data_IF_249612522236
#
_entry.id   IF_249612522236
#
_cell.length_a   1.000
_cell.length_b   1.000
_cell.length_c   1.000
_cell.angle_alpha   90.00
_cell.angle_beta   90.00
_cell.angle_gamma   90.00
#
_symmetry.space_group_name_H-M   'P 1'
#
loop_
_entity.id
_entity.type
_entity.pdbx_description
1 polymer ?
#
# COMPACT_ATOMS: atom_id res chain seq x y z
N UNK A 1 -9.49 16.03 -8.74
CA UNK A 1 -8.83 15.65 -9.54
C UNK A 1 -7.09 15.85 -9.09
N UNK A 2 -6.93 16.67 -8.52
CA UNK A 2 -5.49 16.88 -8.40
C UNK A 2 -4.97 16.86 -7.06
N UNK A 3 -6.35 16.67 -6.03
CA UNK A 3 -5.96 16.09 -4.54
C UNK A 3 -5.98 14.86 -4.40
N UNK A 4 -6.37 14.06 -5.06
CA UNK A 4 -6.31 12.91 -5.66
C UNK A 4 -4.87 12.19 -6.19
N UNK A 5 -4.62 12.96 -6.65
CA UNK A 5 -3.48 12.55 -7.48
C UNK A 5 -2.28 13.16 -6.46
N UNK A 6 -1.98 14.11 -5.79
CA UNK A 6 -1.21 14.37 -4.69
C UNK A 6 -1.44 13.51 -3.80
N UNK A 7 -2.96 13.11 -3.39
CA UNK A 7 -3.11 12.02 -1.94
C UNK A 7 -2.19 10.75 -2.32
N UNK A 8 -2.70 10.46 -3.44
CA UNK A 8 -2.04 8.95 -4.00
C UNK A 8 -0.75 8.64 -3.78
N UNK A 9 -0.11 9.42 -5.15
CA UNK A 9 1.12 9.71 -4.79
C UNK A 9 1.98 9.55 -3.67
N UNK A 10 1.62 10.34 -2.74
CA UNK A 10 2.23 10.90 -1.49
C UNK A 10 1.68 9.56 -0.58
N UNK A 11 1.10 8.69 -0.92
CA UNK A 11 0.40 7.91 -0.16
C UNK A 11 1.38 6.65 -0.71
N UNK A 12 2.05 6.52 -2.27
CA UNK A 12 2.67 5.46 -2.39
C UNK A 12 4.23 6.13 -2.14
N UNK A 13 4.72 7.21 -1.91
CA UNK A 13 5.72 7.88 -1.73
C UNK A 13 6.52 7.66 0.00
N UNK A 14 5.12 7.91 0.93
CA UNK A 14 5.41 7.61 2.33
C UNK A 14 5.65 5.95 2.59
N UNK A 15 4.88 5.37 1.97
CA UNK A 15 4.97 3.51 2.14
C UNK A 15 6.55 3.31 1.68
N UNK A 16 7.06 3.79 0.56
CA UNK A 16 8.02 3.33 0.06
C UNK A 16 9.20 3.81 0.93
N UNK A 17 9.10 5.10 1.90
CA UNK A 17 10.21 5.86 2.55
C UNK A 17 10.39 4.79 3.74
N UNK A 18 9.02 4.61 4.07
CA UNK A 18 9.11 3.64 5.29
C UNK A 18 9.79 2.42 5.36
N UNK A 19 9.24 1.66 4.09
CA UNK A 19 9.99 0.43 4.09
C UNK A 19 11.00 0.37 3.76
N UNK A 20 12.06 1.40 2.78
CA UNK A 20 13.32 1.37 2.90
C UNK A 20 14.11 1.63 4.20
N UNK A 21 13.55 2.21 5.01
CA UNK A 21 13.97 2.42 6.21
C UNK A 21 13.99 1.34 7.11
N UNK A 22 12.80 0.31 7.00
CA UNK A 22 12.50 -0.66 7.67
C UNK A 22 13.07 -2.32 7.04
N UNK A 23 13.05 -1.85 6.19
CA UNK A 23 14.41 -3.17 5.70
C UNK A 23 15.46 -3.78 6.48
N UNK A 24 16.67 -2.58 6.41
CA UNK A 24 17.63 -2.47 7.15
C UNK A 24 17.13 -3.19 8.78
N UNK A 25 15.93 -2.46 9.45
CA UNK A 25 16.04 -3.07 10.84
C UNK A 25 15.04 -4.38 11.18
N UNK A 26 14.65 -4.29 9.83
CA UNK A 26 14.00 -5.77 10.44
C UNK A 26 15.18 -6.74 9.43
N UNK A 27 15.55 -6.55 8.50
CA UNK A 27 17.04 -7.84 8.58
C UNK A 27 18.37 -8.01 9.97
N UNK A 28 18.60 -7.02 10.46
CA UNK A 28 19.03 -6.62 11.75
C UNK A 28 17.87 -7.24 13.01
N UNK A 29 16.77 -6.79 12.95
CA UNK A 29 16.24 -7.67 14.19
C UNK A 29 16.06 -9.11 13.91
N UNK A 30 15.95 -9.50 12.78
CA UNK A 30 16.22 -11.32 12.17
C UNK A 30 17.18 -11.83 13.19
N UNK A 31 18.44 -11.04 13.39
CA UNK A 31 19.30 -11.74 14.36
C UNK A 31 18.73 -12.43 15.56
N UNK A 32 17.66 -11.70 16.06
CA UNK A 32 17.10 -12.10 17.65
C UNK A 32 15.72 -12.46 17.13
N UNK A 33 15.51 -13.50 16.17
CA UNK A 33 14.75 -14.29 16.02
C UNK A 33 13.39 -13.85 14.76
N UNK A 34 12.54 -14.41 14.43
CA UNK A 34 11.74 -14.36 14.00
C UNK A 34 10.41 -13.57 14.25
N UNK A 35 10.05 -13.43 15.38
CA UNK A 35 9.57 -12.69 16.30
C UNK A 35 9.67 -11.16 16.23
N UNK A 36 11.08 -10.70 16.23
CA UNK A 36 11.86 -9.57 16.51
C UNK A 36 11.47 -9.09 15.02
N UNK A 37 11.99 -10.06 13.93
CA UNK A 37 11.81 -9.39 12.22
C UNK A 37 10.26 -8.91 12.20
N UNK A 38 9.35 -9.65 12.72
CA UNK A 38 7.98 -9.92 12.33
C UNK A 38 7.72 -8.34 12.93
N UNK A 39 7.72 -8.08 13.99
CA UNK A 39 7.07 -7.36 14.78
C UNK A 39 7.52 -5.65 13.55
N UNK A 40 8.85 -5.82 13.36
CA UNK A 40 9.54 -4.51 12.70
C UNK A 40 8.42 -4.57 11.34
N UNK A 41 8.50 -5.65 10.76
CA UNK A 41 8.25 -5.35 9.39
C UNK A 41 6.63 -5.20 9.47
N UNK A 42 6.01 -5.99 10.37
CA UNK A 42 4.44 -5.57 10.22
C UNK A 42 3.95 -3.90 11.36
N UNK A 43 4.86 -3.38 11.59
CA UNK A 43 4.83 -2.14 12.25
C UNK A 43 5.06 -1.29 11.42
N UNK A 44 5.74 -1.41 10.40
CA UNK A 44 6.18 -0.86 8.95
C UNK A 44 5.15 -0.57 7.78
N UNK A 45 4.69 -1.98 7.86
CA UNK A 45 3.51 -2.04 6.76
C UNK A 45 2.09 -1.58 7.08
N UNK A 46 1.85 -1.32 8.85
CA UNK A 46 0.95 -1.11 9.03
C UNK A 46 0.94 0.75 9.27
N UNK A 47 1.98 1.32 9.12
CA UNK A 47 2.34 3.09 8.79
C UNK A 47 1.56 3.39 7.66
N UNK A 48 2.19 2.01 6.73
CA UNK A 48 1.35 2.17 5.21
C UNK A 48 -0.34 2.64 5.27
N UNK A 49 -0.67 1.35 5.59
CA UNK A 49 -1.71 0.93 5.52
C UNK A 49 -2.58 2.14 6.27
N UNK A 50 -2.41 2.78 7.48
CA UNK A 50 -2.78 3.65 7.98
C UNK A 50 -3.03 5.25 7.38
N UNK A 51 -2.01 4.97 6.46
CA UNK A 51 -1.72 6.47 5.69
C UNK A 51 -2.31 6.23 4.47
N UNK A 52 -2.82 4.99 3.68
CA UNK A 52 -3.38 4.59 2.97
C UNK A 52 -4.99 5.22 3.06
N UNK A 53 -5.05 4.43 4.30
CA UNK A 53 -6.33 4.71 4.68
C UNK A 53 -7.07 6.10 5.21
N UNK A 54 -6.47 6.54 6.08
CA UNK A 54 -6.40 8.16 6.52
C UNK A 54 -6.46 9.20 5.61
N UNK A 55 -5.78 8.99 4.78
CA UNK A 55 -5.56 10.28 3.72
C UNK A 55 -6.97 9.75 2.44
N UNK A 56 -7.30 8.50 2.64
CA UNK A 56 -8.25 8.29 1.54
C UNK A 56 -9.66 8.83 2.11
N UNK A 57 -9.84 8.40 3.29
CA UNK A 57 -11.13 8.95 4.27
C UNK A 57 -10.84 10.82 4.67
N UNK A 58 -10.05 11.11 4.77
CA UNK A 58 -9.88 11.99 5.25
C UNK A 58 -9.97 12.97 4.14
N UNK A 59 -9.14 12.98 2.96
CA UNK A 59 -9.80 14.00 1.59
C UNK A 59 -10.80 13.49 1.44
N UNK A 60 -11.62 12.57 0.96
CA UNK A 60 -12.90 12.22 0.64
C UNK A 60 -13.76 12.76 1.15
N UNK A 61 -13.75 13.01 2.54
CA UNK A 61 -14.53 13.58 3.87
C UNK A 61 -14.28 15.18 3.72
N UNK A 62 -13.25 15.66 3.50
CA UNK A 62 -13.06 17.07 3.07
C UNK A 62 -13.13 17.97 1.97
N UNK A 63 -12.94 16.88 0.94
CA UNK A 63 -14.51 17.18 -0.20
C UNK A 63 -15.14 16.99 -0.24
N UNK A 64 -16.21 16.01 0.28
CA UNK A 64 -17.27 16.16 0.52
C UNK A 64 -18.03 16.99 1.28
N UNK A 65 -17.46 17.91 2.26
CA UNK A 65 -17.74 18.92 3.19
C UNK A 65 -18.04 20.33 2.86
N UNK A 66 -16.81 20.15 1.50
CA UNK A 66 -16.92 21.44 0.70
C UNK A 66 -17.75 21.63 -0.33
N UNK A 67 -17.94 20.19 -1.51
CA UNK A 67 -19.02 20.33 -2.17
C UNK A 67 -20.10 19.99 -2.30
N UNK A 68 -20.26 19.17 -1.33
CA UNK A 68 -21.27 18.70 -0.75
C UNK A 68 -22.26 17.82 -1.89
N UNK A 69 -21.49 17.33 -3.48
CA UNK A 69 -21.81 16.91 -4.25
C UNK A 69 -21.25 15.29 -4.50
N UNK A 70 -21.24 14.39 -4.58
CA UNK A 70 -20.50 12.82 -4.71
C UNK A 70 -20.44 13.00 -6.41
N UNK A 71 -20.80 13.35 -7.31
CA UNK A 71 -20.33 13.79 -8.66
C UNK A 71 -18.68 14.95 -9.09
N UNK A 72 -18.62 15.66 -8.28
CA UNK A 72 -17.49 16.38 -8.16
C UNK A 72 -16.66 15.42 -7.56
N UNK A 73 -17.36 15.23 -6.06
CA UNK A 73 -16.04 13.91 -5.46
C UNK A 73 -15.45 12.74 -6.27
N UNK A 74 -16.23 12.12 -7.10
CA UNK A 74 -15.71 11.24 -8.20
C UNK A 74 -14.65 11.86 -9.08
N UNK A 75 -14.08 13.05 -9.15
CA UNK A 75 -12.95 13.27 -9.44
C UNK A 75 -11.93 13.36 -8.75
N UNK A 76 -12.09 13.25 -7.13
CA UNK A 76 -10.91 12.53 -6.93
C UNK A 76 -10.21 11.15 -6.99
N UNK A 77 -11.09 10.28 -7.16
CA UNK A 77 -10.88 8.49 -7.31
C UNK A 77 -10.36 8.54 -8.61
N UNK A 78 -11.14 9.57 -9.76
CA UNK A 78 -9.99 9.78 -10.73
C UNK A 78 -8.65 10.50 -11.08
N UNK A 79 -8.39 11.30 -10.41
CA UNK A 79 -7.07 11.46 -9.68
C UNK A 79 -6.09 10.83 -9.58
N UNK A 80 -6.84 9.45 -8.27
CA UNK A 80 -6.18 8.45 -7.34
C UNK A 80 -5.95 7.31 -8.37
N UNK A 81 -6.78 7.13 -9.29
CA UNK A 81 -6.84 6.44 -10.26
C UNK A 81 -5.64 6.64 -11.53
N UNK A 82 -5.39 7.72 -11.98
CA UNK A 82 -4.70 8.07 -12.87
C UNK A 82 -2.83 7.99 -12.85
N UNK A 83 -2.61 8.30 -10.98
CA UNK A 83 -1.39 7.74 -10.37
C UNK A 83 -1.27 6.74 -10.11
N UNK A 84 -2.35 5.48 -9.76
CA UNK A 84 -2.05 4.45 -9.16
C UNK A 84 -1.97 3.85 -10.43
N UNK A 85 -2.00 4.13 -11.74
CA UNK A 85 -1.92 2.88 -13.18
C UNK A 85 -0.83 3.17 -13.82
N UNK A 86 0.00 4.49 -13.36
CA UNK A 86 1.64 4.91 -13.98
C UNK A 86 2.49 4.60 -12.74
N UNK A 87 2.04 4.75 -11.34
CA UNK A 87 3.04 3.91 -10.42
C UNK A 87 2.81 2.25 -10.65
N UNK A 88 1.91 1.16 -10.64
CA UNK A 88 1.80 0.53 -10.65
C UNK A 88 2.73 -0.42 -11.98
N UNK A 89 2.14 -0.12 -13.05
CA UNK A 89 3.07 -0.11 -14.46
C UNK A 89 4.33 0.30 -14.63
N UNK A 90 4.46 1.07 -14.20
CA UNK A 90 5.72 1.77 -13.78
C UNK A 90 6.67 0.76 -13.27
N UNK A 91 6.53 0.51 -11.80
CA UNK A 91 7.10 -0.07 -10.59
C UNK A 91 6.69 -1.67 -11.02
N UNK A 92 5.94 -1.88 -11.73
CA UNK A 92 5.78 -3.43 -11.79
C UNK A 92 6.59 -4.09 -13.10
N UNK A 93 6.83 -3.21 -13.60
CA UNK A 93 7.38 -3.46 -15.14
C UNK A 93 9.28 -3.23 -14.48
N UNK A 94 9.56 -2.08 -13.64
CA UNK A 94 10.53 -2.05 -13.16
C UNK A 94 11.36 -3.56 -12.60
N UNK A 95 10.37 -4.21 -11.23
CA UNK A 95 10.49 -4.77 -10.90
C UNK A 95 10.90 -6.07 -11.21
N UNK A 96 9.98 -6.73 -11.83
CA UNK A 96 10.05 -8.14 -12.88
C UNK A 96 10.91 -7.62 -13.99
N UNK A 97 11.17 -6.51 -14.34
CA UNK A 97 12.38 -6.73 -15.10
C UNK A 97 14.06 -7.33 -14.70
N UNK A 98 13.79 -6.62 -13.06
CA UNK A 98 15.18 -7.18 -12.48
C UNK A 98 14.88 -8.26 -12.11
N UNK A 99 13.75 -8.48 -11.27
CA UNK A 99 13.61 -9.83 -10.68
C UNK A 99 13.62 -10.66 -11.45
N UNK A 100 13.43 -10.80 -12.71
CA UNK A 100 13.52 -11.75 -13.47
C UNK A 100 15.32 -12.27 -14.12
N UNK A 101 15.53 -11.05 -14.78
CA UNK A 101 17.24 -11.41 -14.91
C UNK A 101 17.91 -11.42 -14.04
N UNK A 102 17.93 -10.87 -12.59
CA UNK A 102 18.70 -10.73 -11.65
C UNK A 102 18.88 -12.83 -11.43
N UNK A 103 17.71 -13.59 -11.00
CA UNK A 103 16.97 -14.86 -11.03
C UNK A 103 17.24 -15.88 -11.87
N UNK A 104 16.93 -15.30 -13.00
CA UNK A 104 17.62 -16.54 -14.31
C UNK A 104 19.05 -16.76 -14.71
N UNK A 105 20.02 -15.62 -14.34
CA UNK A 105 21.21 -14.98 -14.99
C UNK A 105 22.14 -15.84 -13.39
N UNK A 106 21.57 -15.61 -12.38
CA UNK A 106 22.11 -15.51 -10.64
C UNK A 106 21.72 -17.45 -10.62
N UNK A 107 20.82 -17.85 -10.70
CA UNK A 107 20.36 -19.02 -9.96
C UNK A 107 20.83 -20.27 -11.33
N UNK A 108 20.23 -19.59 -12.69
CA UNK A 108 19.88 -20.97 -13.40
C UNK A 108 21.09 -20.62 -13.79
N UNK A 109 22.02 -19.63 -14.30
CA UNK A 109 22.97 -19.76 -15.34
C UNK A 109 24.26 -20.04 -14.88
N UNK A 110 24.60 -18.73 -13.87
CA UNK A 110 25.55 -19.15 -12.77
C UNK A 110 25.87 -19.82 -11.62
N UNK A 111 24.82 -20.69 -11.21
CA UNK A 111 24.62 -21.35 -9.96
C UNK A 111 24.65 -20.49 -8.80
N UNK A 112 25.11 -19.49 -8.70
CA UNK A 112 24.94 -18.69 -7.30
C UNK A 112 23.72 -18.41 -6.14
N UNK A 113 23.44 -18.42 -5.55
CA UNK A 113 22.67 -17.98 -4.51
C UNK A 113 21.51 -16.82 -5.10
N UNK A 114 20.58 -16.87 -4.50
CA UNK A 114 19.60 -15.87 -5.05
C UNK A 114 20.05 -14.28 -3.69
N UNK A 115 19.60 -13.30 -4.40
CA UNK A 115 20.38 -11.93 -3.76
C UNK A 115 21.94 -11.81 -3.72
N UNK A 116 22.67 -12.86 -3.99
CA UNK A 116 23.94 -13.13 -3.90
C UNK A 116 24.87 -11.51 -4.58
N UNK A 117 25.60 -10.65 -3.50
CA UNK A 117 25.99 -9.41 -4.30
C UNK A 117 26.55 -9.55 -5.51
N UNK A 118 27.54 -10.81 -5.85
CA UNK A 118 28.19 -10.64 -7.12
C UNK A 118 27.12 -10.63 -8.58
N UNK A 119 25.76 -10.87 -8.56
CA UNK A 119 24.71 -10.78 -9.26
C UNK A 119 24.20 -9.00 -9.07
N UNK A 120 24.93 -8.40 -10.32
CA UNK A 120 24.62 -7.35 -11.01
C UNK A 120 23.15 -6.56 -10.36
N UNK A 121 22.33 -7.83 -11.26
CA UNK A 121 20.78 -7.59 -11.10
C UNK A 121 20.02 -7.00 -9.68
N UNK A 122 20.68 -7.85 -8.37
CA UNK A 122 20.65 -7.61 -7.53
C UNK A 122 20.28 -6.16 -6.26
N UNK A 123 20.73 -5.32 -6.65
CA UNK A 123 20.43 -4.01 -6.35
C UNK A 123 18.91 -3.61 -6.89
N UNK A 124 18.78 -3.99 -8.44
CA UNK A 124 17.57 -3.19 -9.08
C UNK A 124 16.39 -3.85 -8.34
N UNK A 125 16.42 -5.40 -8.53
CA UNK A 125 15.78 -6.06 -7.78
C UNK A 125 14.86 -5.43 -6.52
N UNK A 126 15.76 -5.29 -5.26
CA UNK A 126 15.97 -4.65 -4.44
C UNK A 126 14.97 -3.63 -4.41
N UNK A 127 15.22 -2.59 -5.09
CA UNK A 127 14.71 -0.70 -5.59
C UNK A 127 13.16 -1.46 -6.16
N UNK A 128 13.14 -2.33 -6.87
CA UNK A 128 12.17 -2.89 -7.68
C UNK A 128 10.97 -3.22 -6.34
N UNK A 129 11.34 -3.95 -5.47
CA UNK A 129 10.43 -4.11 -4.44
C UNK A 129 9.60 -3.10 -3.57
N UNK A 130 10.40 -1.72 -3.67
CA UNK A 130 10.07 -0.94 -2.89
C UNK A 130 9.16 -0.10 -3.75
N UNK A 131 9.62 -0.08 -5.08
CA UNK A 131 8.99 1.31 -6.33
C UNK A 131 7.52 0.34 -6.85
N UNK A 132 7.23 -0.72 -6.98
CA UNK A 132 6.43 -1.62 -7.74
C UNK A 132 5.95 -1.97 -6.42
N UNK A 133 6.12 -2.90 -5.74
CA UNK A 133 5.21 -3.48 -4.62
C UNK A 133 5.19 -2.68 -3.69
N UNK A 134 5.61 -1.71 -2.72
CA UNK A 134 5.17 -0.96 -2.07
C UNK A 134 4.31 0.43 -2.71
N UNK A 135 5.12 0.84 -3.44
CA UNK A 135 4.37 2.44 -3.77
C UNK A 135 3.84 2.13 -4.78
N UNK A 136 3.86 1.45 -5.57
CA UNK A 136 2.53 1.15 -6.57
C UNK A 136 1.23 0.36 -6.24
N UNK A 137 2.12 -0.90 -5.06
CA UNK A 137 0.21 -1.28 -4.19
C UNK A 137 0.04 -0.42 -3.79
N UNK A 138 0.33 0.67 -3.16
CA UNK A 138 0.48 1.78 -1.58
C UNK A 138 -0.93 2.34 -2.88
N UNK A 139 -0.66 3.15 -3.80
CA UNK A 139 -0.96 4.53 -4.68
C UNK A 139 -2.15 3.53 -5.32
N UNK A 140 -2.47 1.92 -5.43
CA UNK A 140 -3.35 1.24 -5.75
C UNK A 140 -4.44 0.97 -4.65
N UNK A 141 -3.92 0.79 -3.22
CA UNK A 141 -5.24 0.24 -2.65
C UNK A 141 -5.97 1.57 -2.00
N UNK A 142 -4.70 2.72 -2.31
CA UNK A 142 -5.71 3.98 -1.66
C UNK A 142 -6.72 3.78 -3.23
N UNK A 143 -6.13 3.91 -4.12
CA UNK A 143 -7.50 4.48 -5.18
C UNK A 143 -8.96 3.71 -5.13
N UNK A 144 -8.69 1.85 -4.76
CA UNK A 144 -9.23 1.08 -4.64
C UNK A 144 -10.38 1.54 -3.52
N UNK A 145 -9.87 2.19 -2.44
CA UNK A 145 -10.52 2.30 -1.18
C UNK A 145 -11.33 3.32 -1.48
N UNK A 146 -10.80 4.70 -2.11
CA UNK A 146 -11.45 6.08 -2.42
C UNK A 146 -12.65 5.09 -3.33
N UNK A 147 -12.51 4.89 -4.47
CA UNK A 147 -13.57 4.06 -5.76
C UNK A 147 -14.45 3.50 -4.96
N UNK A 148 -14.42 2.54 -4.61
CA UNK A 148 -15.39 1.81 -3.82
C UNK A 148 -16.22 2.78 -2.49
N UNK A 149 -15.77 3.83 -1.84
CA UNK A 149 -16.29 4.45 -0.76
C UNK A 149 -17.26 5.55 -2.05
N UNK A 150 -16.98 6.10 -2.90
CA UNK A 150 -17.76 7.09 -3.69
C UNK A 150 -18.53 6.38 -4.63
N UNK A 151 -18.34 4.91 -5.00
CA UNK A 151 -18.88 4.37 -6.02
C UNK A 151 -20.54 4.66 -4.86
N UNK A 152 -20.35 3.36 -4.01
CA UNK A 152 -21.37 3.57 -2.72
C UNK A 152 -22.20 4.92 -2.52
N UNK A 153 -21.49 5.84 -2.52
CA UNK A 153 -22.12 7.55 -2.39
C UNK A 153 -23.15 7.59 -3.17
N UNK A 154 -22.49 7.54 -4.44
CA UNK A 154 -23.12 7.68 -5.75
C UNK A 154 -24.45 6.99 -6.05
N UNK A 155 -24.35 5.71 -5.26
CA UNK A 155 -25.70 4.86 -5.55
C UNK A 155 -26.35 5.58 -4.10
N UNK A 156 -26.30 5.79 -3.04
CA UNK A 156 -26.81 6.05 -1.85
C UNK A 156 -27.48 7.19 -2.04
N UNK A 157 -26.62 8.26 -2.51
CA UNK A 157 -27.36 9.72 -2.73
C UNK A 157 -28.69 9.63 -4.07
N UNK A 158 -28.72 8.55 -4.61
CA UNK A 158 -29.42 8.45 -5.92
C UNK A 158 -30.78 7.44 -4.91
N UNK A 159 -30.50 6.44 -4.31
CA UNK A 159 -31.55 5.67 -3.75
C UNK A 159 -32.26 5.89 -2.48
N UNK A 160 -31.46 6.99 -1.54
CA UNK A 160 -31.66 7.42 -0.33
C UNK A 160 -31.87 8.96 -0.27
N UNK A 161 -33.10 9.57 -0.13
CA UNK A 161 -33.23 10.85 0.31
C UNK A 161 -32.56 10.82 1.32
N UNK A 162 -31.98 12.89 1.03
CA UNK A 162 -31.26 13.18 1.84
C UNK A 162 -29.76 12.74 2.13
N UNK A 163 -28.83 13.11 3.49
CA UNK A 163 -27.34 12.49 3.43
C UNK A 163 -27.24 11.31 3.78
N UNK A 164 -28.13 10.70 4.70
CA UNK A 164 -27.87 9.58 5.17
C UNK A 164 -27.26 8.15 3.87
N UNK A 165 -27.37 7.98 2.92
CA UNK A 165 -27.13 7.34 1.76
C UNK A 165 -25.52 7.59 1.69
N UNK A 166 -24.79 8.87 1.81
CA UNK A 166 -23.95 9.56 1.25
C UNK A 166 -23.16 8.88 2.58
N UNK A 167 -23.49 9.07 3.91
CA UNK A 167 -22.67 9.29 5.30
C UNK A 167 -22.40 7.83 5.30
N UNK A 168 -23.41 7.02 5.05
CA UNK A 168 -23.24 5.16 5.54
C UNK A 168 -21.92 4.82 4.92
N UNK A 169 -21.24 4.97 3.60
CA UNK A 169 -20.00 4.21 3.64
C UNK A 169 -18.67 4.85 4.40
N UNK A 170 -18.70 6.17 4.55
CA UNK A 170 -17.94 7.04 5.38
C UNK A 170 -18.03 6.47 6.77
N UNK A 171 -19.05 6.07 7.52
CA UNK A 171 -19.05 5.70 8.84
C UNK A 171 -18.29 3.90 8.94
N UNK A 172 -18.95 3.63 7.99
CA UNK A 172 -18.13 2.11 7.84
C UNK A 172 -17.01 1.99 7.74
N UNK A 173 -16.36 2.77 7.07
CA UNK A 173 -14.73 3.20 6.63
C UNK A 173 -14.21 3.78 7.88
N UNK A 174 -14.88 4.68 8.48
CA UNK A 174 -14.61 4.86 9.88
C UNK A 174 -14.25 4.25 10.75
N UNK A 175 -15.53 3.31 10.88
CA UNK A 175 -15.49 2.15 11.98
C UNK A 175 -14.24 1.01 11.43
N UNK A 176 -14.21 0.66 9.99
CA UNK A 176 -12.71 0.30 9.56
C UNK A 176 -11.57 0.45 10.34
N UNK A 177 -11.26 1.65 10.16
CA UNK A 177 -9.77 2.05 10.57
C UNK A 177 -9.90 1.80 11.95
N UNK A 178 -10.84 2.62 13.03
CA UNK A 178 -10.66 1.65 14.31
C UNK A 178 -10.75 0.35 14.49
N UNK A 179 -11.38 -0.55 13.92
CA UNK A 179 -11.21 -1.84 13.71
C UNK A 179 -9.90 -2.27 13.53
N UNK A 180 -8.81 -1.88 12.67
CA UNK A 180 -7.79 -1.96 11.96
C UNK A 180 -6.32 -1.39 13.37
N UNK A 181 -6.85 -0.36 13.72
CA UNK A 181 -6.26 0.10 14.82
C UNK A 181 -6.36 -0.71 15.93
N UNK A 182 -7.78 -1.11 16.68
CA UNK A 182 -7.57 -2.41 17.50
C UNK A 182 -6.79 -3.62 17.14
N UNK A 183 -7.23 -4.27 15.80
CA UNK A 183 -6.57 -5.58 15.37
C UNK A 183 -4.92 -5.62 15.74
N UNK A 184 -4.60 -4.28 14.96
CA UNK A 184 -2.80 -3.86 15.20
C UNK A 184 -2.43 -4.74 16.71
N UNK A 185 -2.78 -4.66 17.52
CA UNK A 185 -2.76 -4.76 18.97
C UNK A 185 -2.67 -6.33 19.00
N UNK A 186 -3.08 -7.10 18.65
CA UNK A 186 -3.91 -8.48 18.32
C UNK A 186 -2.59 -9.31 17.75
N UNK A 187 -1.73 -8.66 16.81
CA UNK A 187 -1.12 -9.15 15.91
C UNK A 187 0.06 -9.95 16.92
N UNK A 188 0.51 -10.87 16.75
CA UNK A 188 1.51 -11.50 17.43
C UNK A 188 2.46 -12.50 16.43
N UNK A 189 3.59 -12.54 16.45
CA UNK A 189 4.35 -13.57 16.17
C UNK A 189 4.32 -15.05 17.11
N UNK A 190 3.91 -16.22 16.44
CA UNK A 190 4.21 -17.57 17.02
C UNK A 190 5.47 -18.10 17.16
N UNK A 191 5.99 -17.91 18.45
CA UNK A 191 7.61 -18.34 18.66
C UNK A 191 7.67 -20.24 18.24
N UNK A 192 8.78 -20.59 17.63
CA UNK A 192 8.95 -21.68 17.21
C UNK A 192 8.19 -22.07 15.69
N UNK A 193 8.38 -21.32 14.50
CA UNK A 193 7.67 -21.75 13.28
C UNK A 193 9.28 -21.55 12.80
N UNK A 194 10.07 -22.49 12.62
CA UNK A 194 11.45 -22.60 11.25
C UNK A 194 10.65 -21.86 10.03
N UNK A 195 10.55 -21.00 9.43
CA UNK A 195 10.26 -20.65 8.19
C UNK A 195 11.65 -21.42 7.51
N UNK A 196 11.42 -22.24 6.65
CA UNK A 196 11.69 -22.97 5.74
C UNK A 196 12.30 -22.30 4.82
N UNK A 197 13.35 -22.41 4.89
CA UNK A 197 14.06 -22.22 3.42
C UNK A 197 13.88 -23.70 2.64
N UNK A 198 13.06 -22.96 1.91
CA UNK A 198 12.86 -23.41 -0.02
C UNK A 198 13.85 -23.23 -1.00
#
# INVERSE_FOLDING_TARGET
FIVGAVFSGTAGYAGMSIATIANVRTAYSARKGVSAALNVAFSSGSVMGMMVAGMGLLGLSGLYLIFRDPTIVNGYALGASSIALFARVGGGVYTKAADVGADLVGKVEAGIPEDDPRNAGVIADNVGDNVGDVAGMGADLFESYVGSIIATMTVGAIVYPGISGVLMPLLVASAGIIASLVGFFFVRAREGVRLGAA
#
